data_IF_262602192934
#
_entry.id   IF_262602192934
#
_cell.length_a   1.000
_cell.length_b   1.000
_cell.length_c   1.000
_cell.angle_alpha   90.00
_cell.angle_beta   90.00
_cell.angle_gamma   90.00
#
_symmetry.space_group_name_H-M   'P 1'
#
loop_
_entity.id
_entity.type
_entity.pdbx_description
1 polymer ?
#
# COMPACT_ATOMS: atom_id res chain seq x y z
N UNK A 1 57.83 -32.51 18.84
CA UNK A 1 56.93 -31.58 19.64
C UNK A 1 55.48 -31.16 17.87
N UNK A 2 54.58 -32.04 18.03
CA UNK A 2 53.40 -31.55 17.17
C UNK A 2 52.35 -31.68 17.73
N UNK A 3 52.27 -30.13 17.60
CA UNK A 3 50.55 -29.70 17.94
C UNK A 3 49.41 -30.02 17.47
N UNK A 4 48.44 -31.23 18.12
CA UNK A 4 47.52 -31.23 17.81
C UNK A 4 46.14 -30.16 17.65
N UNK A 5 45.60 -29.58 16.17
CA UNK A 5 45.22 -28.41 16.31
C UNK A 5 42.93 -29.51 16.57
N UNK A 6 42.57 -28.96 17.61
CA UNK A 6 41.25 -29.97 17.90
C UNK A 6 40.45 -29.30 16.82
N UNK A 7 39.50 -29.51 15.56
CA UNK A 7 38.59 -28.91 14.99
C UNK A 7 37.29 -28.15 15.92
N UNK A 8 37.35 -26.94 16.07
CA UNK A 8 36.07 -26.46 16.74
C UNK A 8 35.03 -26.74 16.30
N UNK A 9 34.12 -27.67 16.54
CA UNK A 9 32.79 -27.41 16.11
C UNK A 9 32.14 -26.38 15.88
N UNK A 10 31.23 -26.28 15.17
CA UNK A 10 30.23 -24.86 14.68
C UNK A 10 29.28 -24.94 15.96
N UNK A 11 29.16 -23.96 16.28
CA UNK A 11 28.17 -23.42 17.95
C UNK A 11 26.70 -23.09 16.98
N UNK A 12 26.15 -24.38 17.35
CA UNK A 12 24.12 -24.39 16.86
C UNK A 12 24.17 -23.29 17.29
N UNK A 13 24.22 -22.01 16.62
CA UNK A 13 23.01 -21.01 17.40
C UNK A 13 21.99 -21.09 17.44
N UNK A 14 21.15 -20.99 18.72
CA UNK A 14 19.74 -21.40 19.33
C UNK A 14 18.72 -20.12 17.83
N UNK A 15 18.06 -21.23 17.48
CA UNK A 15 16.88 -20.42 16.80
C UNK A 15 15.84 -19.40 17.53
N UNK A 16 16.64 -18.27 17.56
CA UNK A 16 15.42 -17.21 18.58
C UNK A 16 14.44 -17.18 17.61
N UNK A 17 12.98 -17.34 18.05
CA UNK A 17 11.99 -17.01 17.56
C UNK A 17 11.25 -15.82 18.16
N UNK A 18 11.03 -14.30 17.10
CA UNK A 18 10.14 -13.54 17.81
C UNK A 18 8.95 -13.24 18.19
N UNK A 19 8.72 -14.51 19.05
CA UNK A 19 7.13 -14.28 19.99
C UNK A 19 6.69 -12.97 19.74
N UNK A 20 6.78 -11.94 19.97
CA UNK A 20 6.10 -11.05 20.04
C UNK A 20 5.40 -10.47 18.42
N UNK A 21 6.76 -10.87 17.40
CA UNK A 21 6.19 -10.35 15.75
C UNK A 21 5.33 -11.33 15.80
N UNK A 22 5.38 -12.54 15.82
CA UNK A 22 4.35 -13.70 15.94
C UNK A 22 2.84 -13.41 16.25
N UNK A 23 2.99 -12.57 17.06
CA UNK A 23 1.20 -12.22 17.99
C UNK A 23 0.80 -11.22 17.27
N UNK A 24 1.84 -10.42 16.97
CA UNK A 24 1.76 -9.02 16.08
C UNK A 24 1.07 -9.77 14.42
N UNK A 25 1.58 -10.62 13.80
CA UNK A 25 1.59 -11.16 12.77
C UNK A 25 0.01 -11.91 12.90
N UNK A 26 -0.27 -12.51 14.00
CA UNK A 26 -0.95 -13.40 14.47
C UNK A 26 -2.52 -12.89 14.77
N UNK A 27 -2.70 -11.46 15.47
CA UNK A 27 -3.60 -10.68 15.07
C UNK A 27 -3.79 -10.12 14.19
N UNK A 28 -3.14 -9.59 13.24
CA UNK A 28 -2.69 -8.80 11.86
C UNK A 28 -3.36 -9.82 10.79
N UNK A 29 -2.87 -11.11 10.98
CA UNK A 29 -3.87 -12.02 9.97
C UNK A 29 -5.18 -12.08 10.39
N UNK A 30 -5.50 -12.31 11.48
CA UNK A 30 -7.18 -12.56 11.52
C UNK A 30 -8.03 -11.10 11.57
N UNK A 31 -7.42 -10.27 11.50
CA UNK A 31 -7.83 -8.86 11.33
C UNK A 31 -8.24 -9.17 10.19
N UNK A 32 -7.32 -9.38 8.65
CA UNK A 32 -7.04 -9.43 7.18
C UNK A 32 -8.17 -10.38 6.97
N UNK A 33 -8.28 -11.87 7.61
CA UNK A 33 -8.81 -13.05 7.41
C UNK A 33 -10.50 -12.57 7.84
N UNK A 34 -10.73 -12.09 8.76
CA UNK A 34 -11.91 -11.01 8.85
C UNK A 34 -12.40 -10.24 7.90
N UNK A 35 -11.66 -9.41 7.62
CA UNK A 35 -11.70 -8.41 6.46
C UNK A 35 -12.14 -8.67 5.00
N UNK A 36 -11.67 -10.45 4.75
CA UNK A 36 -11.68 -10.76 3.72
C UNK A 36 -13.06 -11.98 3.22
N UNK A 37 -13.23 -12.60 4.55
CA UNK A 37 -14.53 -12.76 5.04
C UNK A 37 -16.04 -12.24 4.62
N UNK A 38 -15.70 -10.51 5.50
CA UNK A 38 -16.82 -9.49 4.83
C UNK A 38 -16.75 -9.09 3.37
N UNK A 39 -15.60 -9.33 3.11
CA UNK A 39 -15.67 -8.88 1.09
C UNK A 39 -16.08 -10.01 0.78
N UNK A 40 -15.61 -11.49 1.01
CA UNK A 40 -16.74 -12.62 0.41
C UNK A 40 -18.53 -12.99 0.19
N UNK A 41 -18.32 -12.04 1.13
CA UNK A 41 -20.23 -11.92 1.12
C UNK A 41 -20.44 -10.73 0.08
N UNK A 42 -19.92 -9.60 -0.55
CA UNK A 42 -20.00 -9.03 -1.64
C UNK A 42 -19.99 -9.35 -2.91
N UNK A 43 -21.37 -8.42 -3.45
CA UNK A 43 -21.06 -9.09 -5.45
C UNK A 43 -19.21 -8.90 -5.71
N UNK A 44 -18.90 -9.80 -6.76
CA UNK A 44 -18.08 -9.78 -7.30
C UNK A 44 -17.67 -8.76 -8.46
N UNK A 45 -18.87 -8.61 -9.24
CA UNK A 45 -19.75 -7.96 -10.35
C UNK A 45 -20.78 -8.02 -10.49
N UNK A 46 -21.37 -6.76 -10.60
CA UNK A 46 -22.75 -6.30 -10.34
C UNK A 46 -23.17 -6.82 -11.34
N UNK A 47 -24.92 -6.87 -11.13
CA UNK A 47 -26.39 -7.29 -12.45
C UNK A 47 -25.99 -6.67 -13.65
N UNK A 48 -25.36 -5.63 -14.17
CA UNK A 48 -24.70 -5.50 -15.40
C UNK A 48 -23.12 -5.35 -15.73
N UNK A 49 -22.90 -6.32 -14.94
CA UNK A 49 -21.39 -6.95 -15.49
C UNK A 49 -20.14 -6.15 -15.21
N UNK A 50 -20.34 -4.77 -14.67
CA UNK A 50 -19.47 -3.77 -14.37
C UNK A 50 -18.59 -4.53 -13.13
N UNK A 51 -17.64 -4.12 -12.05
CA UNK A 51 -17.01 -4.74 -11.36
C UNK A 51 -17.88 -4.28 -9.83
N UNK A 52 -18.07 -5.37 -9.31
CA UNK A 52 -18.83 -4.98 -8.12
C UNK A 52 -18.28 -4.80 -6.56
N UNK A 53 -18.61 -4.13 -5.73
CA UNK A 53 -18.00 -3.65 -4.40
C UNK A 53 -16.74 -4.86 -3.85
N UNK A 54 -17.04 -6.06 -4.45
CA UNK A 54 -16.45 -7.08 -3.55
C UNK A 54 -15.02 -7.16 -4.22
N UNK A 55 -14.81 -6.96 -5.16
CA UNK A 55 -13.39 -7.16 -6.22
C UNK A 55 -12.41 -6.73 -5.37
N UNK A 56 -12.34 -5.38 -5.36
CA UNK A 56 -10.91 -4.41 -4.64
C UNK A 56 -10.72 -5.18 -3.25
N UNK A 57 -12.34 -5.19 -2.03
CA UNK A 57 -11.56 -5.66 -1.06
C UNK A 57 -10.94 -7.48 -0.85
N UNK A 58 -11.44 -8.13 -1.99
CA UNK A 58 -11.40 -9.72 -1.87
C UNK A 58 -9.74 -9.82 -2.26
N UNK A 59 -9.00 -8.86 -3.42
CA UNK A 59 -7.92 -9.10 -3.94
C UNK A 59 -6.75 -8.48 -2.73
N UNK A 60 -7.48 -7.38 -2.06
CA UNK A 60 -6.32 -6.64 -1.09
C UNK A 60 -6.44 -7.91 0.15
N UNK A 61 -7.54 -8.24 0.33
CA UNK A 61 -7.49 -9.21 1.65
C UNK A 61 -6.80 -10.63 1.69
N UNK A 62 -7.23 -11.06 0.13
CA UNK A 62 -5.84 -12.62 0.15
C UNK A 62 -4.45 -11.89 -0.54
N UNK A 63 -4.38 -10.93 -1.00
CA UNK A 63 -2.77 -10.66 -1.10
C UNK A 63 -2.15 -10.27 0.27
N UNK A 64 -3.04 -9.78 1.12
CA UNK A 64 -2.28 -9.15 2.56
C UNK A 64 -2.13 -10.70 2.79
N UNK A 65 -3.35 -11.62 3.29
CA UNK A 65 -3.34 -12.42 3.89
C UNK A 65 -1.72 -13.68 3.30
N UNK A 66 -1.92 -13.68 2.15
CA UNK A 66 -0.45 -14.32 1.27
C UNK A 66 0.75 -13.40 2.50
N UNK A 67 0.82 -12.62 2.09
CA UNK A 67 2.22 -11.84 2.34
C UNK A 67 2.41 -12.32 3.97
N UNK A 68 1.03 -11.81 5.10
CA UNK A 68 1.63 -12.23 6.13
C UNK A 68 1.69 -13.41 6.45
N UNK A 69 1.19 -14.66 5.77
CA UNK A 69 1.48 -16.11 5.81
C UNK A 69 2.99 -16.73 5.44
N UNK A 70 3.41 -15.47 4.65
CA UNK A 70 4.92 -15.58 3.79
C UNK A 70 5.82 -15.04 4.73
N UNK A 71 5.26 -13.86 5.49
CA UNK A 71 6.09 -13.43 6.65
C UNK A 71 6.03 -14.19 8.18
N UNK A 72 5.28 -15.19 8.39
CA UNK A 72 5.24 -16.09 9.49
C UNK A 72 5.91 -17.70 9.25
N UNK A 73 5.67 -17.99 8.14
CA UNK A 73 6.46 -19.18 7.51
C UNK A 73 7.82 -18.65 7.61
N UNK A 74 8.55 -17.67 7.45
CA UNK A 74 9.56 -17.05 7.18
C UNK A 74 10.10 -16.93 8.60
N UNK A 75 9.50 -16.30 9.45
CA UNK A 75 9.97 -16.14 10.67
C UNK A 75 10.05 -17.26 11.65
N UNK A 76 9.60 -18.67 11.25
CA UNK A 76 9.59 -19.68 12.02
C UNK A 76 10.62 -21.27 11.25
N UNK A 77 11.02 -20.57 10.26
CA UNK A 77 11.76 -21.57 9.12
C UNK A 77 12.83 -20.80 9.68
N UNK A 78 12.97 -19.60 9.49
CA UNK A 78 14.64 -19.13 8.88
C UNK A 78 14.88 -18.50 10.66
N UNK A 79 14.47 -18.43 11.64
CA UNK A 79 14.48 -17.63 12.89
C UNK A 79 15.62 -16.40 12.70
N UNK A 80 14.70 -15.11 12.82
CA UNK A 80 15.18 -14.08 12.82
C UNK A 80 15.44 -13.32 11.28
N UNK A 81 14.24 -13.08 10.61
CA UNK A 81 14.73 -12.24 9.58
C UNK A 81 13.80 -11.11 9.93
N UNK A 82 15.17 -10.10 10.44
CA UNK A 82 14.44 -8.87 10.85
C UNK A 82 14.15 -7.75 9.29
N UNK A 83 15.25 -7.79 8.87
CA UNK A 83 14.54 -7.28 7.44
C UNK A 83 13.52 -6.97 6.46
N UNK A 84 12.57 -7.74 6.39
CA UNK A 84 11.12 -7.71 6.08
C UNK A 84 10.57 -6.71 6.55
N UNK A 85 10.34 -6.72 8.47
CA UNK A 85 9.86 -5.94 9.18
C UNK A 85 10.49 -4.58 8.94
N UNK A 86 11.62 -4.52 9.22
CA UNK A 86 12.69 -3.00 8.38
C UNK A 86 12.32 -2.55 7.53
N UNK A 87 11.87 -3.57 5.95
CA UNK A 87 11.42 -3.34 4.90
C UNK A 87 10.34 -2.63 4.62
N UNK A 88 8.92 -3.57 5.52
CA UNK A 88 7.74 -2.97 5.48
C UNK A 88 7.07 -1.19 6.54
N UNK A 89 8.14 -1.38 7.72
CA UNK A 89 8.31 -0.18 8.20
C UNK A 89 9.05 0.86 8.12
N UNK A 90 10.02 1.05 6.72
CA UNK A 90 10.96 2.00 6.06
C UNK A 90 9.95 2.25 4.98
N UNK A 91 9.20 0.78 4.21
CA UNK A 91 8.09 1.82 3.55
C UNK A 91 6.45 2.50 4.20
N UNK A 92 6.52 1.96 5.15
CA UNK A 92 5.55 2.60 5.86
C UNK A 92 5.92 4.49 6.44
N UNK A 93 7.35 4.30 6.53
CA UNK A 93 8.22 5.39 7.28
C UNK A 93 8.14 6.54 6.06
N UNK A 94 8.51 5.79 5.05
CA UNK A 94 9.03 6.43 3.78
C UNK A 94 7.71 7.03 3.19
N UNK A 95 6.51 6.08 3.46
CA UNK A 95 5.11 6.91 3.25
C UNK A 95 4.15 7.64 4.12
N UNK A 96 5.06 7.86 5.29
CA UNK A 96 4.53 8.59 6.15
C UNK A 96 5.10 9.91 5.92
N UNK A 97 4.38 11.17 5.30
CA UNK A 97 4.94 12.23 5.02
C UNK A 97 5.03 12.98 6.39
N UNK A 98 6.40 13.48 6.37
CA UNK A 98 6.67 14.21 7.51
C UNK A 98 5.54 14.95 8.37
N UNK A 99 5.01 14.69 8.64
CA UNK A 99 4.00 15.63 8.57
C UNK A 99 3.22 16.12 10.06
N UNK A 100 4.44 15.48 11.39
CA UNK A 100 4.39 15.82 12.53
C UNK A 100 5.23 16.94 13.06
N UNK A 101 6.03 17.52 11.94
CA UNK A 101 6.86 18.91 12.17
C UNK A 101 5.92 20.06 11.44
N UNK A 102 4.93 20.08 10.50
CA UNK A 102 4.11 21.05 9.62
C UNK A 102 3.13 20.44 9.69
N UNK A 103 2.40 21.16 11.21
CA UNK A 103 0.97 21.62 11.22
C UNK A 103 0.32 22.26 9.72
N UNK A 104 1.03 23.09 9.55
CA UNK A 104 0.57 24.24 8.05
C UNK A 104 0.37 22.66 6.81
N UNK A 105 1.42 21.81 6.78
CA UNK A 105 1.12 21.05 5.79
C UNK A 105 0.03 20.07 5.99
N UNK A 106 -0.01 19.06 7.08
CA UNK A 106 -0.84 18.00 7.36
C UNK A 106 -2.26 19.40 7.31
N UNK A 107 -2.91 20.29 7.67
CA UNK A 107 -3.82 21.07 6.87
C UNK A 107 -4.14 21.48 5.67
N UNK A 108 -2.82 21.62 5.21
CA UNK A 108 -3.24 21.82 3.52
C UNK A 108 -3.54 20.81 2.76
N UNK A 109 -2.30 19.62 2.87
CA UNK A 109 -3.14 17.98 2.28
C UNK A 109 -4.48 17.98 3.16
N UNK A 110 -5.11 17.65 4.25
CA UNK A 110 -6.49 17.84 4.47
C UNK A 110 -7.20 17.79 3.67
N UNK A 111 -7.12 19.68 3.47
CA UNK A 111 -7.99 20.50 2.49
C UNK A 111 -7.94 20.27 1.03
N UNK A 112 -6.64 19.75 0.41
CA UNK A 112 -6.24 19.38 -1.09
C UNK A 112 -7.02 18.04 -1.13
N UNK A 113 -7.23 17.51 0.11
CA UNK A 113 -7.93 16.30 -0.24
C UNK A 113 -9.48 16.09 -0.37
N UNK A 114 -10.04 17.55 0.96
CA UNK A 114 -11.10 17.47 0.65
C UNK A 114 -11.91 18.00 -0.55
N UNK A 115 -11.12 19.12 -0.98
CA UNK A 115 -11.36 19.74 -2.25
C UNK A 115 -11.05 18.74 -3.47
N UNK A 116 -10.50 17.85 -3.47
CA UNK A 116 -10.34 16.69 -4.25
C UNK A 116 -11.93 15.73 -4.70
N UNK A 117 -11.97 15.66 -3.47
CA UNK A 117 -13.69 14.88 -3.13
C UNK A 117 -14.59 15.61 -3.80
N UNK A 118 -14.66 16.89 -3.43
CA UNK A 118 -15.69 18.10 -4.13
C UNK A 118 -15.51 17.82 -5.39
N UNK A 119 -14.48 17.99 -6.11
CA UNK A 119 -14.04 18.29 -7.70
C UNK A 119 -14.05 16.81 -8.22
N UNK A 120 -14.27 15.71 -7.24
CA UNK A 120 -14.03 14.44 -8.11
C UNK A 120 -15.24 14.29 -9.32
N UNK A 121 -16.74 14.35 -8.89
CA UNK A 121 -17.68 14.41 -9.52
C UNK A 121 -17.94 15.49 -10.50
N UNK A 122 -16.96 16.58 -10.56
CA UNK A 122 -17.40 17.72 -11.54
C UNK A 122 -16.51 17.29 -12.68
N UNK A 123 -14.92 17.38 -12.19
CA UNK A 123 -13.62 17.71 -13.10
C UNK A 123 -13.35 16.33 -13.83
N UNK A 124 -14.17 14.61 -13.13
CA UNK A 124 -13.84 13.82 -13.30
C UNK A 124 -12.62 12.93 -12.70
N UNK A 125 -12.09 11.71 -12.59
CA UNK A 125 -11.35 11.29 -11.42
C UNK A 125 -9.88 11.60 -12.11
N UNK A 126 -9.88 11.26 -13.35
CA UNK A 126 -8.24 11.98 -14.34
C UNK A 126 -7.79 12.85 -14.24
N UNK A 127 -8.74 14.55 -14.03
CA UNK A 127 -8.07 15.53 -13.57
C UNK A 127 -8.05 15.84 -12.27
N UNK A 128 -9.36 15.54 -11.35
CA UNK A 128 -9.38 15.37 -9.84
C UNK A 128 -7.77 14.73 -9.31
N UNK A 129 -7.67 13.66 -9.93
CA UNK A 129 -6.31 13.32 -9.44
C UNK A 129 -5.09 13.59 -10.26
N UNK A 130 -5.01 14.24 -10.83
CA UNK A 130 -3.59 15.24 -11.31
C UNK A 130 -3.72 16.27 -10.80
N UNK A 131 -4.44 17.00 -10.30
CA UNK A 131 -4.48 18.23 -9.33
C UNK A 131 -4.21 17.88 -8.15
N UNK A 132 -4.67 17.20 -7.55
CA UNK A 132 -4.71 16.52 -6.15
C UNK A 132 -3.26 16.33 -6.15
N UNK A 133 -2.88 15.42 -6.89
CA UNK A 133 -1.38 14.59 -6.49
C UNK A 133 -0.55 15.76 -7.25
N UNK A 134 -0.54 16.56 -8.12
CA UNK A 134 0.21 18.01 -8.04
C UNK A 134 0.53 18.92 -7.00
N UNK A 135 -0.71 19.23 -6.73
CA UNK A 135 -0.87 20.16 -5.35
C UNK A 135 0.04 19.62 -4.47
N UNK A 136 -0.37 18.25 -4.04
CA UNK A 136 0.61 17.24 -2.62
C UNK A 136 1.99 17.20 -3.31
N UNK A 137 2.90 17.32 -4.65
CA UNK A 137 3.78 17.13 -4.85
C UNK A 137 4.65 18.45 -4.83
N UNK A 138 3.56 19.68 -5.34
CA UNK A 138 4.55 20.42 -5.29
C UNK A 138 4.91 20.99 -3.69
N UNK A 139 3.64 21.03 -2.78
CA UNK A 139 4.22 20.91 -1.17
C UNK A 139 4.94 20.03 -0.40
N UNK A 140 4.93 18.97 -1.04
CA UNK A 140 6.14 17.96 -0.49
C UNK A 140 7.56 17.59 -1.25
N UNK A 141 7.72 18.11 -2.42
CA UNK A 141 8.58 17.91 -3.31
C UNK A 141 9.36 19.50 -4.29
N UNK A 142 10.02 20.45 -3.27
CA UNK A 142 10.59 21.74 -3.55
C UNK A 142 11.80 21.27 -4.25
N UNK A 143 12.63 20.27 -4.60
CA UNK A 143 13.72 20.48 -5.06
C UNK A 143 13.54 19.95 -6.93
N UNK A 144 12.33 18.58 -7.31
CA UNK A 144 12.77 18.71 -8.75
C UNK A 144 11.04 18.70 -8.84
N UNK A 145 10.58 19.76 -8.95
CA UNK A 145 9.03 20.69 -9.86
C UNK A 145 8.92 19.59 -11.11
N UNK A 146 9.94 19.39 -11.99
CA UNK A 146 9.85 18.41 -13.24
C UNK A 146 9.20 17.02 -13.18
N UNK A 147 10.03 16.03 -12.48
CA UNK A 147 9.09 14.88 -11.63
C UNK A 147 8.12 15.05 -11.38
N UNK A 148 7.69 15.92 -10.52
CA UNK A 148 6.43 16.24 -9.67
C UNK A 148 5.48 16.41 -10.51
N UNK A 149 5.61 17.02 -11.45
CA UNK A 149 4.33 17.16 -12.52
C UNK A 149 4.55 15.84 -13.62
N UNK A 150 5.35 15.33 -13.84
CA UNK A 150 5.75 14.14 -15.05
C UNK A 150 4.49 13.20 -13.81
N UNK A 151 5.03 12.68 -12.52
CA UNK A 151 4.11 11.78 -11.67
C UNK A 151 2.92 12.70 -11.30
N UNK A 152 2.53 13.69 -11.19
CA UNK A 152 0.83 14.22 -10.42
C UNK A 152 0.80 14.01 -12.03
N UNK A 153 0.88 13.95 -13.50
CA UNK A 153 -0.06 13.68 -14.51
C UNK A 153 0.11 11.33 -15.22
N UNK A 154 0.93 11.56 -14.99
CA UNK A 154 1.16 10.24 -15.91
C UNK A 154 0.75 9.08 -14.36
N UNK A 155 0.59 9.13 -13.04
CA UNK A 155 0.42 8.35 -12.03
C UNK A 155 -1.32 8.42 -12.03
N UNK A 156 -1.91 9.73 -12.15
CA UNK A 156 -3.55 9.40 -11.69
C UNK A 156 -4.05 9.06 -13.17
N UNK A 157 -3.44 9.71 -14.89
CA UNK A 157 -3.99 9.03 -15.24
C UNK A 157 -3.85 7.49 -16.18
N UNK A 158 -2.64 6.66 -15.49
CA UNK A 158 -2.91 5.74 -15.72
C UNK A 158 -3.30 4.71 -14.84
N UNK A 159 -3.81 5.23 -13.84
CA UNK A 159 -4.77 4.79 -12.93
C UNK A 159 -6.15 4.92 -13.20
N UNK A 160 -6.63 6.04 -14.06
CA UNK A 160 -7.46 6.06 -14.82
C UNK A 160 -7.90 5.33 -15.76
N UNK A 161 -6.95 4.64 -16.62
CA UNK A 161 -7.40 3.95 -17.65
C UNK A 161 -7.18 2.57 -17.25
N UNK A 162 -6.36 2.14 -15.76
CA UNK A 162 -6.04 1.33 -15.08
C UNK A 162 -7.46 0.52 -15.16
N UNK A 163 -8.25 1.61 -14.04
CA UNK A 163 -9.81 1.28 -13.57
C UNK A 163 -10.64 1.34 -14.21
N UNK A 164 -10.87 2.07 -15.50
CA UNK A 164 -11.75 2.17 -16.90
C UNK A 164 -11.90 1.32 -17.57
N UNK A 165 -10.98 0.98 -18.18
CA UNK A 165 -10.53 -0.19 -19.30
C UNK A 165 -10.29 -1.56 -18.81
N UNK A 166 -9.53 -1.33 -17.80
CA UNK A 166 -8.89 -2.52 -17.60
C UNK A 166 -10.04 -3.74 -16.04
N UNK A 167 -10.99 -2.82 -15.93
CA UNK A 167 -11.55 -2.98 -14.56
C UNK A 167 -13.06 -2.22 -14.86
N UNK A 168 -13.35 -1.69 -15.66
CA UNK A 168 -14.70 -1.18 -16.19
C UNK A 168 -15.66 -0.11 -15.04
N UNK A 169 -14.82 0.27 -13.77
CA UNK A 169 -15.32 0.23 -12.61
C UNK A 169 -16.14 2.09 -13.16
N UNK A 170 -16.59 2.20 -14.37
CA UNK A 170 -17.39 3.73 -14.48
C UNK A 170 -17.01 4.78 -13.46
N UNK A 171 -15.88 5.15 -14.07
CA UNK A 171 -15.28 6.12 -13.34
C UNK A 171 -15.91 7.86 -13.95
N UNK A 172 -16.39 8.59 -12.59
CA UNK A 172 -16.78 10.32 -13.40
C UNK A 172 -15.37 10.84 -14.34
N UNK A 173 -16.16 10.90 -15.70
CA UNK A 173 -15.12 11.26 -17.00
C UNK A 173 -15.38 13.10 -16.95
N UNK A 174 -16.24 13.36 -16.15
CA UNK A 174 -16.19 14.92 -15.33
C UNK A 174 -15.93 15.67 -16.98
N UNK A 175 -15.53 17.02 -17.10
CA UNK A 175 -15.43 18.10 -17.97
C UNK A 175 -14.64 17.64 -19.25
N UNK A 176 -13.88 16.04 -19.12
CA UNK A 176 -12.86 15.95 -20.20
C UNK A 176 -13.61 14.57 -20.26
N UNK A 177 -14.24 14.18 -21.66
CA UNK A 177 -14.43 12.99 -21.97
C UNK A 177 -13.03 12.30 -22.73
N UNK A 178 -12.71 11.51 -21.70
CA UNK A 178 -11.19 10.73 -22.19
C UNK A 178 -11.64 9.46 -22.60
N UNK A 179 -12.83 9.20 -22.61
CA UNK A 179 -13.12 7.45 -23.49
C UNK A 179 -13.96 7.97 -24.81
#
# INVERSE_FOLDING_TARGET
MTATSRPTAPAARGRHVNWSKLAFLGVLLLAFAFYTEMAMGMEWRTAAGRIGPGFFPRILGVTAIAIIVIAVVREVVSGSSEEQTDQVQAAEEAAEPDLGRHTPALIAFIGAAALFVALFGVLGAALAGVLFLGVTLWFLDREHHIRAVIIAVVVPIALYFALQVGLNAGLPEGILPLS
#
